data_IF_360608232347
#
_entry.id   IF_360608232347
#
_cell.length_a   1.000
_cell.length_b   1.000
_cell.length_c   1.000
_cell.angle_alpha   90.00
_cell.angle_beta   90.00
_cell.angle_gamma   90.00
#
_symmetry.space_group_name_H-M   'P 1'
#
loop_
_entity.id
_entity.type
_entity.pdbx_description
1 polymer ?
#
# COMPACT_ATOMS: atom_id res chain seq x y z
N UNK A 1 -6.43 -3.74 -10.99
CA UNK A 1 -5.60 -4.72 -11.54
C UNK A 1 -6.30 -4.92 -12.54
N UNK A 2 -5.65 -5.84 -13.76
CA UNK A 2 -5.89 -6.22 -15.33
C UNK A 2 -7.03 -6.92 -15.57
N UNK A 3 -7.97 -6.75 -16.11
CA UNK A 3 -9.28 -7.50 -16.63
C UNK A 3 -9.05 -8.16 -17.72
N UNK A 4 -7.62 -7.77 -18.43
CA UNK A 4 -7.22 -8.62 -19.67
C UNK A 4 -6.39 -9.63 -19.15
N UNK A 5 -6.79 -10.50 -18.19
CA UNK A 5 -6.23 -12.04 -17.89
C UNK A 5 -4.71 -11.58 -17.87
N UNK A 6 -3.96 -10.64 -17.26
CA UNK A 6 -2.77 -10.59 -17.98
C UNK A 6 -2.19 -10.17 -19.00
N UNK A 7 -2.73 -9.67 -20.18
CA UNK A 7 -2.41 -9.60 -21.69
C UNK A 7 -1.68 -8.03 -21.79
N UNK A 8 -0.73 -8.15 -21.12
CA UNK A 8 -0.13 -6.41 -21.19
C UNK A 8 1.05 -6.41 -21.90
N UNK A 9 1.13 -5.12 -22.80
CA UNK A 9 2.77 -5.02 -22.76
C UNK A 9 3.87 -4.62 -22.49
N UNK A 10 3.14 -4.18 -20.37
CA UNK A 10 3.82 -3.45 -19.47
C UNK A 10 4.47 -4.97 -18.90
N UNK A 11 5.66 -5.25 -19.10
CA UNK A 11 6.19 -6.17 -18.72
C UNK A 11 6.04 -6.31 -16.56
N UNK A 12 6.51 -4.99 -16.15
CA UNK A 12 6.24 -5.28 -14.71
C UNK A 12 4.57 -5.48 -14.19
N UNK A 13 3.86 -4.70 -14.90
CA UNK A 13 2.29 -5.02 -14.99
C UNK A 13 2.02 -6.38 -14.76
N UNK A 14 2.69 -7.10 -16.47
CA UNK A 14 2.71 -8.60 -16.46
C UNK A 14 3.07 -9.55 -15.09
N UNK A 15 4.09 -9.47 -14.45
CA UNK A 15 4.83 -9.93 -13.09
C UNK A 15 4.20 -9.44 -12.49
N UNK A 16 3.29 -8.51 -12.09
CA UNK A 16 2.60 -8.44 -10.79
C UNK A 16 0.93 -9.27 -10.98
N UNK A 17 0.54 -8.99 -12.18
CA UNK A 17 -0.34 -9.64 -12.96
C UNK A 17 -0.28 -11.58 -12.31
N UNK A 18 1.05 -11.83 -12.95
CA UNK A 18 1.31 -13.43 -12.59
C UNK A 18 1.28 -14.10 -10.79
N UNK A 19 1.92 -13.07 -10.43
CA UNK A 19 1.90 -12.95 -8.61
C UNK A 19 0.69 -13.08 -8.28
N UNK A 20 0.08 -12.02 -8.29
CA UNK A 20 -1.13 -11.75 -7.52
C UNK A 20 -2.55 -12.29 -8.16
N UNK A 21 -2.57 -13.03 -9.73
CA UNK A 21 -4.04 -13.38 -9.55
C UNK A 21 -4.85 -12.49 -10.20
N UNK A 22 -6.06 -13.17 -10.41
CA UNK A 22 -7.40 -12.37 -10.69
C UNK A 22 -7.76 -12.13 -9.13
N UNK A 23 -7.12 -10.81 -8.83
CA UNK A 23 -7.51 -9.84 -7.44
C UNK A 23 -9.00 -9.52 -7.31
N UNK A 24 -9.87 -9.23 -8.39
CA UNK A 24 -10.99 -8.87 -8.40
C UNK A 24 -12.25 -9.84 -8.46
N UNK A 25 -11.48 -11.45 -8.27
CA UNK A 25 -12.46 -12.51 -8.03
C UNK A 25 -12.83 -13.30 -6.79
N UNK A 26 -11.98 -12.44 -5.70
CA UNK A 26 -12.05 -12.65 -4.54
C UNK A 26 -12.17 -11.44 -3.72
N UNK A 27 -12.99 -11.84 -1.93
CA UNK A 27 -12.52 -10.37 -1.42
C UNK A 27 -11.22 -10.56 -0.81
N UNK A 28 -10.87 -9.21 -0.03
CA UNK A 28 -9.30 -9.00 -0.04
C UNK A 28 -9.09 -10.20 1.18
N UNK A 29 -9.56 -10.28 2.11
CA UNK A 29 -9.39 -11.67 3.26
C UNK A 29 -9.25 -12.71 2.60
N UNK A 30 -9.76 -13.65 1.47
CA UNK A 30 -9.87 -14.65 0.52
C UNK A 30 -8.50 -14.33 0.25
N UNK A 31 -8.27 -13.39 -0.78
CA UNK A 31 -7.19 -13.19 -1.59
C UNK A 31 -5.68 -13.47 -0.96
N UNK A 32 -6.11 -12.65 0.03
CA UNK A 32 -4.69 -12.17 0.90
C UNK A 32 -4.18 -13.51 1.69
N UNK A 33 -5.24 -14.16 2.32
CA UNK A 33 -4.92 -16.13 2.78
C UNK A 33 -4.50 -16.90 1.45
N UNK A 34 -5.21 -16.54 0.57
CA UNK A 34 -4.81 -17.88 -0.57
C UNK A 34 -3.19 -17.52 -1.18
N UNK A 35 -2.94 -16.12 -1.54
CA UNK A 35 -1.75 -15.22 -2.23
C UNK A 35 -1.23 -14.50 -2.02
N UNK A 36 -1.74 -13.30 -1.04
CA UNK A 36 -1.08 -12.31 -0.49
C UNK A 36 0.16 -12.81 0.62
N UNK A 37 -0.19 -13.34 1.89
CA UNK A 37 0.87 -13.60 2.89
C UNK A 37 1.76 -14.62 2.29
N UNK A 38 2.02 -15.16 1.21
CA UNK A 38 3.03 -16.08 0.73
C UNK A 38 3.77 -14.81 -0.22
N UNK A 39 3.47 -13.90 -1.17
CA UNK A 39 3.63 -13.08 -1.79
C UNK A 39 4.56 -11.67 -0.83
N UNK A 40 4.12 -11.80 0.43
CA UNK A 40 4.70 -10.22 1.16
C UNK A 40 5.36 -11.09 2.49
N UNK A 41 5.27 -12.44 2.70
CA UNK A 41 5.71 -12.77 3.76
C UNK A 41 7.43 -12.99 3.64
N UNK A 42 8.51 -12.79 4.34
CA UNK A 42 9.75 -12.81 4.93
C UNK A 42 10.19 -14.32 4.72
N UNK A 43 10.54 -14.79 3.69
CA UNK A 43 10.94 -16.16 3.54
C UNK A 43 12.17 -16.75 4.52
N UNK A 44 12.80 -15.56 4.90
CA UNK A 44 13.72 -15.92 6.16
C UNK A 44 13.89 -15.25 7.24
N UNK A 45 14.15 -15.85 8.15
CA UNK A 45 13.50 -15.31 9.76
C UNK A 45 15.14 -13.76 9.72
N UNK A 46 14.80 -12.87 10.21
CA UNK A 46 15.88 -11.72 10.28
C UNK A 46 16.74 -12.62 11.54
N UNK A 47 18.07 -12.58 11.13
CA UNK A 47 19.06 -12.80 12.15
C UNK A 47 19.14 -12.22 13.24
N UNK A 48 19.19 -13.05 14.65
CA UNK A 48 18.96 -12.08 16.08
C UNK A 48 20.14 -12.60 16.50
N UNK A 49 20.25 -11.32 17.69
CA UNK A 49 21.22 -11.46 18.63
C UNK A 49 20.74 -12.62 19.52
N UNK A 50 21.72 -13.40 19.74
CA UNK A 50 21.55 -15.13 21.01
C UNK A 50 22.65 -14.91 21.49
N UNK A 51 22.04 -15.70 22.72
CA UNK A 51 23.39 -16.07 23.43
C UNK A 51 23.46 -17.60 23.31
N UNK A 52 24.75 -17.67 22.80
CA UNK A 52 25.74 -18.88 22.19
C UNK A 52 25.93 -19.96 23.36
N UNK A 53 25.71 -21.07 23.48
CA UNK A 53 26.16 -21.95 24.62
C UNK A 53 27.57 -22.30 24.23
N UNK A 54 28.01 -23.17 24.99
CA UNK A 54 29.49 -23.96 24.61
C UNK A 54 29.06 -24.90 23.43
N UNK A 55 27.81 -25.87 23.49
CA UNK A 55 27.45 -26.73 22.66
C UNK A 55 27.38 -26.24 21.31
N UNK A 56 26.92 -25.44 21.15
CA UNK A 56 26.50 -24.39 19.90
C UNK A 56 27.64 -23.47 19.26
N UNK A 57 28.82 -23.11 19.86
CA UNK A 57 30.21 -22.45 19.34
C UNK A 57 30.78 -22.71 18.59
N UNK A 58 30.74 -24.28 18.32
CA UNK A 58 31.66 -24.32 16.88
C UNK A 58 31.05 -24.03 15.84
N UNK A 59 29.47 -24.36 15.63
CA UNK A 59 28.90 -23.78 14.46
C UNK A 59 28.74 -22.20 14.69
N UNK A 60 28.62 -21.45 15.39
CA UNK A 60 28.80 -20.03 15.19
C UNK A 60 30.20 -19.40 14.66
N UNK A 61 31.09 -20.22 15.29
CA UNK A 61 32.64 -19.89 14.92
C UNK A 61 32.65 -20.08 13.21
N UNK A 62 31.87 -21.45 12.43
CA UNK A 62 32.25 -21.30 11.37
C UNK A 62 31.33 -20.53 10.12
N UNK A 63 30.49 -19.35 10.65
CA UNK A 63 29.70 -18.74 9.88
C UNK A 63 30.08 -17.57 9.89
N UNK A 64 30.57 -17.12 8.75
CA UNK A 64 31.25 -15.74 8.34
C UNK A 64 30.27 -14.58 8.36
N UNK A 65 29.31 -14.85 8.45
CA UNK A 65 28.47 -13.44 9.14
C UNK A 65 28.07 -13.42 10.60
N UNK A 66 28.56 -13.63 11.07
CA UNK A 66 28.29 -13.61 12.51
C UNK A 66 29.57 -13.11 13.19
N UNK A 67 29.80 -12.55 14.01
CA UNK A 67 30.81 -11.43 15.04
C UNK A 67 30.60 -12.44 16.69
N UNK A 68 31.32 -13.43 17.69
CA UNK A 68 31.38 -13.15 18.62
C UNK A 68 31.72 -12.55 19.73
N UNK A 69 31.21 -12.05 20.17
CA UNK A 69 31.75 -11.63 21.61
C UNK A 69 31.71 -11.66 23.12
N UNK A 70 32.60 -11.50 23.53
CA UNK A 70 32.89 -11.70 25.69
C UNK A 70 32.09 -10.44 25.73
N UNK A 71 31.01 -10.09 26.87
CA UNK A 71 30.39 -9.11 26.81
C UNK A 71 30.77 -9.13 28.84
N UNK A 72 31.53 -8.28 29.17
CA UNK A 72 31.68 -8.12 30.67
C UNK A 72 29.80 -8.44 31.46
N UNK A 73 29.82 -8.59 32.57
CA UNK A 73 28.67 -8.64 33.44
C UNK A 73 29.07 -8.12 34.72
N UNK A 74 29.90 -7.07 34.68
CA UNK A 74 30.26 -6.59 35.98
C UNK A 74 30.48 -4.82 35.36
N UNK A 75 29.62 -4.02 34.16
CA UNK A 75 29.79 -2.88 34.19
C UNK A 75 28.31 -2.20 33.44
N UNK A 76 28.50 -1.10 33.36
CA UNK A 76 26.99 -0.75 33.39
C UNK A 76 26.39 -0.66 31.65
N UNK A 77 25.44 -0.61 31.40
CA UNK A 77 23.99 -0.87 30.53
C UNK A 77 24.89 0.19 29.40
N UNK A 78 24.91 1.29 29.76
CA UNK A 78 25.62 2.69 28.87
C UNK A 78 26.44 2.26 27.86
N UNK A 79 28.00 1.35 28.89
CA UNK A 79 29.33 1.55 28.57
C UNK A 79 29.05 0.08 27.36
N UNK A 80 28.50 -0.82 27.77
CA UNK A 80 27.78 -1.86 26.77
C UNK A 80 27.46 -1.31 25.77
N UNK A 81 26.22 -0.74 25.46
CA UNK A 81 25.74 -0.23 24.15
C UNK A 81 26.73 0.29 23.67
N UNK A 82 27.90 1.36 24.20
CA UNK A 82 28.73 2.19 23.57
C UNK A 82 29.64 1.35 22.86
N UNK A 83 30.76 0.46 24.06
CA UNK A 83 31.24 -0.36 23.15
C UNK A 83 30.92 -1.27 21.89
N UNK A 84 29.69 -1.61 22.18
CA UNK A 84 28.97 -2.56 20.95
C UNK A 84 29.02 -1.85 19.90
N UNK A 85 28.70 -0.41 19.91
CA UNK A 85 28.18 0.26 18.81
C UNK A 85 29.82 0.45 18.05
N UNK A 86 30.43 0.16 19.21
CA UNK A 86 32.24 1.11 18.45
C UNK A 86 32.56 -0.12 17.73
N UNK A 87 32.34 -1.45 18.00
CA UNK A 87 33.19 -2.60 17.73
C UNK A 87 32.07 -2.86 16.38
N UNK A 88 30.94 -2.52 16.23
CA UNK A 88 29.69 -2.50 14.77
C UNK A 88 30.06 -1.66 13.95
N UNK A 89 31.26 -0.59 14.11
CA UNK A 89 31.47 0.21 13.22
C UNK A 89 33.07 -0.27 12.43
N UNK A 90 33.75 -0.92 13.03
CA UNK A 90 34.84 -1.72 12.90
C UNK A 90 34.88 -2.51 11.54
N UNK A 91 33.66 -3.10 11.50
CA UNK A 91 33.37 -4.08 10.45
C UNK A 91 33.28 -3.59 9.11
N UNK A 92 34.38 -3.80 8.36
CA UNK A 92 33.61 -3.07 7.03
C UNK A 92 32.86 -3.85 6.07
N UNK A 93 32.42 -3.31 5.39
CA UNK A 93 31.92 -3.78 4.16
C UNK A 93 30.20 -4.79 4.76
N UNK A 94 30.41 -3.88 6.04
CA UNK A 94 28.89 -4.70 6.39
C UNK A 94 28.23 -4.22 5.61
N UNK A 95 27.31 -5.72 4.77
CA UNK A 95 25.87 -5.75 4.10
C UNK A 95 24.83 -5.97 4.69
N UNK A 96 23.92 -4.94 4.63
CA UNK A 96 22.50 -5.11 5.38
C UNK A 96 21.82 -5.74 4.87
N UNK A 97 21.37 -7.15 5.80
CA UNK A 97 20.34 -7.98 4.90
C UNK A 97 18.78 -6.62 4.35
N UNK A 98 18.40 -7.13 3.10
CA UNK A 98 17.32 -6.80 2.70
C UNK A 98 16.06 -7.79 2.93
N UNK A 99 15.17 -7.38 3.46
CA UNK A 99 14.37 -8.31 3.25
C UNK A 99 13.88 -9.16 2.08
N UNK A 100 13.44 -10.54 2.36
CA UNK A 100 13.70 -11.61 0.87
C UNK A 100 12.31 -11.80 0.67
N UNK A 101 10.77 -11.01 0.94
CA UNK A 101 9.73 -11.13 0.50
C UNK A 101 9.57 -11.09 -1.47
N UNK A 102 9.13 -11.87 -1.73
CA UNK A 102 8.83 -11.45 -3.48
C UNK A 102 8.26 -10.24 -3.48
N UNK A 103 7.52 -9.64 -2.64
CA UNK A 103 6.95 -8.26 -3.02
C UNK A 103 7.43 -7.48 -2.01
N UNK A 104 8.25 -6.71 -1.95
CA UNK A 104 8.45 -5.88 -0.61
C UNK A 104 8.22 -4.81 -0.61
N UNK A 105 7.69 -4.03 0.88
CA UNK A 105 7.45 -2.64 1.19
C UNK A 105 7.98 -1.83 1.17
N UNK A 106 8.22 -0.80 0.45
CA UNK A 106 8.89 0.50 0.22
C UNK A 106 9.22 1.19 1.50
N UNK A 107 8.15 0.87 2.29
CA UNK A 107 8.26 1.50 3.88
C UNK A 107 7.15 0.58 4.39
N UNK A 108 7.84 0.06 5.80
CA UNK A 108 7.24 -0.52 6.80
C UNK A 108 6.85 0.57 8.23
N UNK A 109 7.88 1.37 8.73
CA UNK A 109 7.65 2.46 9.90
C UNK A 109 7.08 3.71 9.51
N UNK A 110 6.32 4.47 10.02
CA UNK A 110 5.94 5.75 9.98
C UNK A 110 4.87 5.80 8.81
N UNK A 111 3.76 4.64 8.41
CA UNK A 111 3.08 5.04 7.42
C UNK A 111 1.60 5.57 8.19
N UNK A 112 1.24 6.69 7.07
CA UNK A 112 0.52 7.28 8.38
C UNK A 112 -1.02 6.68 7.70
N UNK A 113 -1.36 5.92 7.37
CA UNK A 113 -2.96 4.96 7.25
C UNK A 113 -3.79 5.41 7.08
N UNK A 114 -4.36 6.32 8.15
CA UNK A 114 -5.21 7.64 7.42
C UNK A 114 -5.14 8.37 6.37
N UNK A 115 -4.20 8.62 5.77
CA UNK A 115 -3.59 9.31 4.57
C UNK A 115 -4.38 8.35 3.61
N UNK A 116 -3.25 7.21 3.50
CA UNK A 116 -3.60 6.06 2.88
C UNK A 116 -5.31 5.77 2.41
N UNK A 117 -6.21 5.93 3.48
CA UNK A 117 -7.71 5.47 3.91
C UNK A 117 -8.44 6.42 3.35
N UNK A 118 -7.73 7.92 3.68
CA UNK A 118 -8.60 8.94 2.67
C UNK A 118 -8.67 9.02 1.69
N UNK A 119 -7.38 8.78 0.82
CA UNK A 119 -6.56 9.06 -0.68
C UNK A 119 -7.58 8.06 -1.56
N UNK A 120 -7.94 6.63 -0.72
CA UNK A 120 -8.55 6.03 -1.59
C UNK A 120 -9.99 5.82 -1.52
N UNK A 121 -10.06 6.33 -0.36
CA UNK A 121 -11.79 6.59 -0.43
C UNK A 121 -12.29 8.02 -1.01
N UNK A 122 -11.64 8.99 -1.18
CA UNK A 122 -11.48 10.08 -2.35
C UNK A 122 -11.71 9.69 -3.64
N UNK A 123 -10.75 8.66 -4.02
CA UNK A 123 -10.44 8.49 -5.27
C UNK A 123 -11.94 7.61 -5.64
N UNK A 124 -11.99 6.61 -5.19
CA UNK A 124 -13.39 5.49 -5.19
C UNK A 124 -14.77 7.19 -5.38
N UNK A 125 -15.12 7.18 -4.28
CA UNK A 125 -16.01 8.41 -4.92
C UNK A 125 -16.23 8.94 -5.90
N UNK A 126 -14.94 9.85 -6.26
CA UNK A 126 -14.27 10.12 -7.41
C UNK A 126 -15.19 9.73 -8.66
N UNK A 127 -14.76 8.25 -8.40
CA UNK A 127 -14.70 7.20 -9.48
C UNK A 127 -15.99 6.72 -9.77
N UNK A 128 -16.95 6.53 -8.60
CA UNK A 128 -18.49 6.44 -8.16
C UNK A 128 -18.99 7.75 -8.87
N UNK A 129 -18.47 8.98 -8.83
CA UNK A 129 -19.96 9.71 -9.25
C UNK A 129 -19.12 10.16 -10.85
N UNK A 130 -18.56 9.88 -10.95
CA UNK A 130 -17.93 10.35 -12.80
C UNK A 130 -18.56 8.86 -13.17
N UNK A 131 -18.61 7.87 -12.99
CA UNK A 131 -19.39 6.55 -13.72
C UNK A 131 -21.29 7.01 -13.27
N UNK A 132 -21.40 6.97 -12.55
CA UNK A 132 -22.99 7.77 -12.49
C UNK A 132 -23.06 8.85 -13.16
N UNK A 133 -22.37 10.04 -13.14
CA UNK A 133 -22.45 10.92 -14.25
C UNK A 133 -22.62 10.36 -15.81
N UNK A 134 -21.87 8.91 -16.26
CA UNK A 134 -21.83 8.73 -17.66
C UNK A 134 -22.83 7.45 -17.83
N UNK A 135 -23.06 6.73 -16.66
CA UNK A 135 -24.43 5.56 -17.05
C UNK A 135 -25.48 6.38 -15.87
N UNK A 136 -26.52 7.13 -16.22
CA UNK A 136 -27.52 7.42 -15.11
C UNK A 136 -28.63 6.46 -15.04
N UNK A 137 -28.57 6.04 -14.37
CA UNK A 137 -29.80 5.52 -13.71
C UNK A 137 -30.97 5.74 -14.72
N UNK A 138 -31.94 4.82 -15.08
CA UNK A 138 -33.07 5.12 -16.07
C UNK A 138 -34.12 5.63 -15.44
N UNK A 139 -34.23 7.09 -15.01
CA UNK A 139 -35.57 8.32 -14.27
C UNK A 139 -34.86 9.20 -13.06
N UNK A 140 -33.53 8.69 -12.47
CA UNK A 140 -32.89 8.99 -11.69
C UNK A 140 -31.96 10.26 -12.27
N UNK A 141 -31.56 12.24 -11.49
CA UNK A 141 -30.92 12.56 -11.65
C UNK A 141 -29.74 12.23 -11.13
N UNK A 142 -28.74 12.26 -12.15
CA UNK A 142 -27.32 11.89 -11.20
C UNK A 142 -26.81 12.86 -10.43
N UNK A 143 -26.35 12.54 -8.96
CA UNK A 143 -25.94 12.89 -7.64
C UNK A 143 -24.52 14.02 -8.51
N UNK A 144 -24.82 15.33 -8.14
CA UNK A 144 -23.86 16.62 -8.30
C UNK A 144 -23.44 16.93 -7.07
N UNK A 145 -22.36 16.04 -6.55
CA UNK A 145 -21.04 16.48 -6.24
C UNK A 145 -20.17 17.44 -6.76
N UNK A 146 -19.82 18.19 -6.05
CA UNK A 146 -18.80 19.54 -6.14
C UNK A 146 -17.36 18.50 -5.54
N UNK A 147 -16.08 18.74 -5.96
CA UNK A 147 -15.10 19.01 -5.13
C UNK A 147 -15.01 19.41 -3.63
N UNK A 148 -15.61 20.19 -3.25
CA UNK A 148 -15.66 20.76 -1.70
C UNK A 148 -16.41 19.45 -1.01
N UNK A 149 -17.83 19.36 -2.32
CA UNK A 149 -18.83 18.28 -1.29
C UNK A 149 -18.25 17.37 -0.80
N UNK A 150 -17.40 16.31 -1.42
CA UNK A 150 -16.83 15.48 -1.61
C UNK A 150 -15.60 15.53 -0.46
N UNK A 151 -15.32 16.74 -0.43
CA UNK A 151 -13.93 16.71 0.89
C UNK A 151 -14.64 16.92 2.17
N UNK A 152 -15.99 17.52 2.23
CA UNK A 152 -16.58 17.95 3.23
C UNK A 152 -17.72 16.72 3.84
N UNK A 153 -17.88 15.72 2.87
CA UNK A 153 -18.99 14.25 3.20
C UNK A 153 -17.61 13.50 3.91
N UNK A 154 -16.13 13.22 3.17
CA UNK A 154 -15.65 12.23 3.41
C UNK A 154 -14.34 12.99 4.97
N UNK A 155 -14.85 14.12 5.18
CA UNK A 155 -14.12 14.82 6.61
C UNK A 155 -12.82 14.81 6.47
N UNK A 156 -12.13 15.54 5.12
CA UNK A 156 -10.72 15.19 4.35
C UNK A 156 -10.18 16.93 5.25
N UNK A 157 -10.72 17.72 5.10
CA UNK A 157 -10.24 19.55 5.76
C UNK A 157 -11.08 19.30 6.95
N UNK A 158 -11.63 19.19 7.57
CA UNK A 158 -12.81 19.32 8.49
C UNK A 158 -12.97 21.01 9.58
N UNK A 159 -11.54 21.55 9.17
CA UNK A 159 -11.13 22.96 9.67
C UNK A 159 -11.81 24.34 8.19
N UNK A 160 -11.76 23.30 7.26
CA UNK A 160 -12.05 24.04 5.89
C UNK A 160 -14.21 23.69 5.85
N UNK A 161 -14.94 23.13 6.52
CA UNK A 161 -16.09 23.19 6.64
C UNK A 161 -16.67 24.59 6.40
N UNK A 162 -17.55 25.19 5.46
CA UNK A 162 -18.58 26.14 5.43
C UNK A 162 -19.28 26.40 7.27
N UNK A 163 -18.89 27.24 7.78
CA UNK A 163 -20.36 27.30 9.17
C UNK A 163 -21.04 28.42 8.86
N UNK A 164 -22.11 28.90 9.06
CA UNK A 164 -23.36 29.70 9.06
C UNK A 164 -22.74 31.02 9.61
N UNK A 165 -23.28 32.36 9.03
CA UNK A 165 -22.35 33.48 9.30
C UNK A 165 -21.26 33.88 9.07
N UNK A 166 -20.41 32.82 8.17
CA UNK A 166 -19.06 33.35 7.67
C UNK A 166 -19.38 34.44 6.87
N UNK A 167 -17.62 35.58 6.88
CA UNK A 167 -17.59 36.65 5.21
C UNK A 167 -17.50 35.69 4.89
N UNK A 168 -18.37 36.37 3.46
CA UNK A 168 -17.84 35.51 2.12
C UNK A 168 -16.67 34.87 1.92
N UNK A 169 -15.75 36.33 2.07
CA UNK A 169 -14.02 35.66 2.03
C UNK A 169 -13.73 34.67 2.19
N UNK A 170 -13.89 34.41 3.57
CA UNK A 170 -13.42 33.46 4.12
C UNK A 170 -14.07 31.97 3.72
N UNK A 171 -14.93 31.91 3.49
CA UNK A 171 -16.27 30.64 2.78
C UNK A 171 -15.51 30.49 1.45
N UNK A 172 -14.92 31.27 0.80
CA UNK A 172 -14.24 31.19 -0.84
C UNK A 172 -12.85 30.88 -0.46
N UNK A 173 -12.35 30.70 0.54
CA UNK A 173 -10.79 30.69 1.29
C UNK A 173 -11.09 29.31 1.57
N UNK A 174 -11.99 29.03 2.66
CA UNK A 174 -12.02 27.68 2.77
C UNK A 174 -12.38 26.53 1.75
N UNK A 175 -13.55 26.58 0.65
CA UNK A 175 -13.80 25.87 -0.22
C UNK A 175 -12.49 26.07 -0.96
N UNK A 176 -11.54 26.92 -1.53
CA UNK A 176 -10.70 26.42 -2.11
C UNK A 176 -9.67 25.49 -1.34
N UNK A 177 -9.15 25.79 -0.18
CA UNK A 177 -8.60 24.69 0.47
C UNK A 177 -9.00 23.21 0.46
N UNK A 178 -10.04 23.07 0.90
CA UNK A 178 -10.86 22.14 0.99
C UNK A 178 -10.69 21.44 -0.34
N UNK A 179 -11.13 21.92 -1.78
CA UNK A 179 -10.76 21.70 -2.87
C UNK A 179 -9.28 20.99 -3.01
N UNK A 180 -8.56 21.82 -2.82
CA UNK A 180 -6.98 21.50 -3.08
C UNK A 180 -6.59 20.39 -2.26
N UNK A 181 -7.26 19.82 -0.96
CA UNK A 181 -6.77 18.87 -0.03
C UNK A 181 -7.15 17.77 -1.12
N UNK A 182 -8.59 17.52 -1.28
CA UNK A 182 -9.83 16.58 -2.31
C UNK A 182 -8.30 16.35 -3.40
N UNK A 183 -8.14 17.55 -4.42
CA UNK A 183 -7.45 17.04 -5.49
C UNK A 183 -5.68 16.25 -4.94
N UNK A 184 -5.32 16.59 -3.98
CA UNK A 184 -3.72 16.37 -3.53
C UNK A 184 -4.65 14.66 -2.93
N UNK A 185 -5.53 14.46 -2.57
CA UNK A 185 -6.00 12.74 -2.28
C UNK A 185 -6.09 12.29 -2.96
N UNK A 186 -6.41 12.35 -4.31
CA UNK A 186 -6.91 11.90 -5.58
C UNK A 186 -5.47 11.70 -5.96
N UNK A 187 -5.17 12.93 -6.43
CA UNK A 187 -2.99 12.25 -6.92
C UNK A 187 -2.78 11.25 -6.52
N UNK A 188 -2.35 11.35 -5.02
CA UNK A 188 -2.03 10.55 -4.14
C UNK A 188 -2.37 8.64 -4.06
N UNK A 189 -3.94 9.04 -4.41
CA UNK A 189 -4.28 7.18 -4.54
C UNK A 189 -3.76 6.85 -6.38
N UNK A 190 -4.23 7.69 -6.91
CA UNK A 190 -3.76 7.50 -8.42
C UNK A 190 -2.13 7.46 -8.25
N UNK A 191 -1.42 7.80 -7.64
CA UNK A 191 0.29 7.31 -7.40
C UNK A 191 0.70 6.25 -6.96
N UNK A 192 -0.73 5.88 -5.59
CA UNK A 192 -0.37 4.45 -5.08
C UNK A 192 -1.24 3.07 -6.23
N UNK A 193 -2.32 3.47 -6.71
CA UNK A 193 -2.73 2.75 -7.71
C UNK A 193 -0.95 2.28 -9.10
N UNK A 194 -0.59 3.07 -9.33
CA UNK A 194 0.14 3.39 -10.25
C UNK A 194 1.67 2.60 -10.10
N UNK A 195 1.97 2.75 -8.97
CA UNK A 195 3.04 2.22 -8.33
C UNK A 195 2.71 0.55 -7.86
N UNK A 196 1.56 0.32 -7.07
CA UNK A 196 1.35 -0.82 -6.88
C UNK A 196 1.31 -1.92 -8.29
N UNK A 197 0.95 -1.11 -10.00
CA UNK A 197 0.74 -2.01 -10.76
C UNK A 197 2.02 -2.75 -11.43
N UNK A 198 3.23 -1.59 -10.93
CA UNK A 198 4.85 -2.35 -10.97
C UNK A 198 5.37 -3.08 -9.63
N UNK A 199 4.24 -3.26 -9.02
CA UNK A 199 4.73 -3.79 -7.80
C UNK A 199 5.77 -2.91 -6.81
N UNK A 200 5.41 -1.84 -6.41
CA UNK A 200 6.21 -0.97 -5.80
C UNK A 200 5.08 -0.61 -4.67
N UNK A 201 5.40 -0.51 -3.44
CA UNK A 201 4.23 -0.11 -2.70
C UNK A 201 4.35 -0.12 -0.81
N UNK A 202 4.67 0.92 0.01
CA UNK A 202 3.56 2.35 -0.77
C UNK A 202 4.17 3.21 -1.17
N UNK A 203 4.34 4.05 -2.48
CA UNK A 203 5.10 4.92 -3.02
C UNK A 203 3.87 5.85 -3.50
N UNK A 204 4.39 7.11 -3.82
CA UNK A 204 4.02 8.69 -4.40
C UNK A 204 5.02 9.00 -5.64
N UNK A 205 5.92 8.27 -5.68
CA UNK A 205 6.65 9.03 -6.81
C UNK A 205 5.76 8.44 -8.09
N UNK A 206 5.97 9.73 -9.09
CA UNK A 206 5.80 9.75 -10.33
C UNK A 206 6.11 8.29 -10.94
N UNK A 207 4.98 7.64 -11.41
CA UNK A 207 5.47 6.19 -12.53
C UNK A 207 5.77 7.02 -14.03
N UNK A 208 6.78 6.72 -14.48
CA UNK A 208 7.10 6.88 -16.02
C UNK A 208 5.70 6.42 -16.72
N UNK A 209 5.29 7.37 -17.84
CA UNK A 209 4.33 6.64 -18.80
C UNK A 209 5.24 5.35 -19.85
N UNK A 210 3.69 4.48 -19.78
CA UNK A 210 4.40 3.06 -20.09
C UNK A 210 3.18 2.64 -21.70
N UNK A 211 3.28 2.17 -22.58
CA UNK A 211 2.27 1.52 -23.37
C UNK A 211 1.99 0.38 -22.78
N UNK A 212 1.09 0.34 -21.97
CA UNK A 212 0.56 -1.07 -21.43
C UNK A 212 -0.40 -2.22 -22.41
N UNK A 213 -1.10 -1.30 -23.74
CA UNK A 213 -2.06 -1.77 -24.10
C UNK A 213 -1.93 -1.21 -25.58
N UNK A 214 -2.22 -2.44 -26.38
CA UNK A 214 -2.70 -2.35 -27.72
C UNK A 214 -3.37 -1.40 -28.22
N UNK A 215 -3.81 -1.06 -29.29
CA UNK A 215 -4.78 0.10 -29.92
C UNK A 215 -6.19 -0.97 -29.55
N UNK A 216 -6.34 -2.11 -30.16
CA UNK A 216 -7.54 -3.17 -29.96
C UNK A 216 -8.35 -2.91 -28.69
N UNK A 217 -7.08 -3.51 -28.19
CA UNK A 217 -7.20 -3.55 -26.38
C UNK A 217 -7.83 -2.28 -26.12
N UNK A 218 -6.97 -1.36 -26.33
CA UNK A 218 -8.02 0.45 -25.96
C UNK A 218 -9.94 0.44 -25.96
N UNK A 219 -9.42 0.00 -27.25
CA UNK A 219 -10.79 0.06 -28.08
C UNK A 219 -11.78 -0.84 -27.71
N UNK A 220 -11.62 -2.34 -27.37
CA UNK A 220 -12.28 -2.54 -26.12
C UNK A 220 -12.83 -2.52 -25.24
N UNK A 221 -11.48 -1.81 -23.92
CA UNK A 221 -12.02 -1.07 -22.70
C UNK A 221 -12.54 -0.22 -23.11
N UNK A 222 -12.16 0.81 -23.66
CA UNK A 222 -13.53 2.29 -23.45
C UNK A 222 -14.81 1.25 -24.64
N UNK A 223 -15.16 0.72 -25.27
CA UNK A 223 -16.28 0.06 -25.32
C UNK A 223 -16.95 -0.81 -24.46
N UNK A 224 -15.94 -1.16 -23.23
CA UNK A 224 -16.49 -1.91 -22.25
C UNK A 224 -16.92 -0.88 -21.23
N UNK A 225 -16.47 0.27 -21.03
CA UNK A 225 -16.41 1.45 -20.21
C UNK A 225 -17.72 2.30 -20.49
N UNK A 226 -17.97 2.73 -21.52
CA UNK A 226 -19.29 2.93 -22.35
C UNK A 226 -20.26 2.33 -22.08
N UNK A 227 -20.62 1.05 -21.89
CA UNK A 227 -21.53 -0.11 -22.17
C UNK A 227 -21.80 -0.58 -20.67
N UNK A 228 -20.98 0.11 -19.55
CA UNK A 228 -21.61 0.00 -17.85
C UNK A 228 -20.93 -1.09 -17.67
N UNK A 229 -20.04 -1.84 -18.37
CA UNK A 229 -19.54 -3.21 -18.03
C UNK A 229 -18.12 -3.13 -17.43
N UNK A 230 -18.11 -1.86 -16.85
CA UNK A 230 -16.50 -1.11 -15.94
C UNK A 230 -17.01 -0.41 -15.18
N UNK A 231 -17.73 -0.70 -13.90
CA UNK A 231 -17.70 -0.14 -12.48
C UNK A 231 -16.13 -0.17 -11.95
N UNK A 232 -15.75 1.02 -11.03
CA UNK A 232 -15.14 0.90 -9.72
C UNK A 232 -15.32 0.14 -9.11
N UNK A 233 -14.18 -0.83 -8.47
CA UNK A 233 -14.23 -1.94 -7.55
C UNK A 233 -14.98 -1.15 -6.63
N UNK A 234 -15.53 -1.39 -5.45
CA UNK A 234 -15.96 -1.13 -4.31
C UNK A 234 -15.12 -1.39 -3.65
N UNK A 235 -14.80 0.08 -2.33
CA UNK A 235 -14.15 -0.47 -1.57
C UNK A 235 -13.96 -1.76 -0.22
N UNK A 236 -13.29 -2.83 -0.33
CA UNK A 236 -13.58 -4.33 -0.14
C UNK A 236 -13.91 -3.90 2.06
N UNK A 237 -14.68 -4.00 2.44
CA UNK A 237 -14.61 -4.17 3.95
C UNK A 237 -14.10 -5.14 4.08
N UNK A 238 -12.87 -4.73 4.94
CA UNK A 238 -11.80 -6.14 5.44
C UNK A 238 -12.18 -6.84 6.49
N UNK A 239 -13.12 -8.21 6.25
CA UNK A 239 -13.66 -8.88 7.74
C UNK A 239 -12.52 -9.31 8.52
N UNK A 240 -12.13 -8.24 9.25
CA UNK A 240 -10.68 -8.75 10.20
C UNK A 240 -11.26 -10.16 11.48
N UNK A 241 -12.56 -9.68 11.59
CA UNK A 241 -12.67 -11.44 12.23
C UNK A 241 -12.43 -13.09 11.42
N UNK A 242 -12.25 -12.62 9.99
CA UNK A 242 -12.36 -13.79 9.16
C UNK A 242 -11.12 -13.96 9.00
N UNK A 243 -10.27 -12.83 9.05
CA UNK A 243 -9.00 -12.55 8.93
C UNK A 243 -8.43 -13.63 9.90
N UNK A 244 -8.76 -12.88 11.28
CA UNK A 244 -8.08 -13.26 12.88
C UNK A 244 -8.67 -14.58 13.33
N UNK A 245 -9.28 -15.32 12.66
CA UNK A 245 -9.96 -16.72 13.11
C UNK A 245 -9.06 -17.58 12.09
N UNK A 246 -8.61 -17.43 11.12
CA UNK A 246 -7.59 -18.20 10.15
C UNK A 246 -6.37 -17.87 10.81
N UNK A 247 -5.78 -17.00 11.40
CA UNK A 247 -4.63 -16.84 11.91
C UNK A 247 -4.45 -16.96 13.67
N UNK A 248 -5.45 -17.22 14.19
CA UNK A 248 -5.30 -17.78 15.26
C UNK A 248 -4.89 -19.45 15.36
N UNK A 249 -5.86 -20.17 14.62
CA UNK A 249 -5.78 -21.56 14.09
C UNK A 249 -4.53 -22.33 13.68
N UNK A 250 -3.26 -21.49 13.65
CA UNK A 250 -1.96 -22.00 13.45
C UNK A 250 -1.88 -22.57 12.35
N UNK A 251 -2.45 -22.67 11.08
CA UNK A 251 -2.24 -22.81 9.69
C UNK A 251 -1.57 -22.68 8.94
N UNK A 252 -0.80 -21.73 9.55
CA UNK A 252 0.59 -21.36 8.42
C UNK A 252 1.74 -20.80 9.87
N UNK A 253 2.30 -21.93 10.49
CA UNK A 253 3.75 -21.90 11.00
C UNK A 253 4.68 -22.96 10.33
#
# INVERSE_FOLDING_TARGET
MCKQKGKTLDPDLKQVWQAFGDVLSKDFAGWWIDTGFALFQEQMTPPKIERVDEMSLHEHLRNSERMLLSIPTNISEKTLKRQFLELIREIEDRKIRKGDAQFRLLKVKGIRMKVLESAVRVWHMRSMLDYEMTHPSTGDKPIKMDLYDIGAELGISPLHKRRAGEPLKDRILKERVMRVAVIRMTNRAEALIANAEIGQFPSYEAVKSRKRWTNEQKKAMDKAVDEGKWSPPGISEINWNRLRQRYVRGAIW
#
